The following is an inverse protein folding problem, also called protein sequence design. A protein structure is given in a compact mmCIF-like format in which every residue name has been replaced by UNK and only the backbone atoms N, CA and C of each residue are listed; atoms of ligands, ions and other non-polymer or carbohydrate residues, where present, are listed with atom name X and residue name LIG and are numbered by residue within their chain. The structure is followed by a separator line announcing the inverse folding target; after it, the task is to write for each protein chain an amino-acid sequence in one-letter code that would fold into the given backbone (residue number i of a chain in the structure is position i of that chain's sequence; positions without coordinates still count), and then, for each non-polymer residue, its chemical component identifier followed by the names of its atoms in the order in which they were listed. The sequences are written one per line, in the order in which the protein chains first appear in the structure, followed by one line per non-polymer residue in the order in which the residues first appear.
data_IF_223843059156
#
_entry.id   IF_223843059156
#
_cell.length_a   1.000
_cell.length_b   1.000
_cell.length_c   1.000
_cell.angle_alpha   90.00
_cell.angle_beta   90.00
_cell.angle_gamma   90.00
#
_symmetry.space_group_name_H-M   'P 1'
#
loop_
_entity.id
_entity.type
_entity.pdbx_description
1 polymer ?
#
# COMPACT_ATOMS: atom_id res chain seq x y z
N UNK A 1 4.21 66.49 17.06
CA UNK A 1 3.98 66.05 15.86
C UNK A 1 5.59 64.81 15.84
N UNK A 2 4.31 63.66 16.43
CA UNK A 2 4.72 62.65 17.05
C UNK A 2 3.61 61.27 16.87
N UNK A 3 2.83 61.31 17.15
CA UNK A 3 1.42 60.77 17.50
C UNK A 3 0.93 60.50 15.91
N UNK A 4 1.13 60.65 14.92
CA UNK A 4 0.87 60.40 13.40
C UNK A 4 2.02 58.94 12.87
N UNK A 5 3.18 59.43 13.14
CA UNK A 5 4.19 58.28 13.07
C UNK A 5 3.78 56.99 13.40
N UNK A 6 3.45 56.20 14.77
CA UNK A 6 3.12 55.25 15.54
C UNK A 6 1.99 54.97 14.86
N UNK A 7 0.91 55.47 14.19
CA UNK A 7 -0.21 54.88 13.37
C UNK A 7 -0.02 53.65 11.98
N UNK A 8 0.58 54.65 11.23
CA UNK A 8 1.53 54.27 10.27
C UNK A 8 2.66 53.01 10.47
N UNK A 9 3.22 52.88 10.91
CA UNK A 9 4.26 51.44 11.42
C UNK A 9 3.28 50.75 11.68
N UNK A 10 2.29 50.73 12.73
CA UNK A 10 1.10 49.27 12.80
C UNK A 10 0.09 49.00 11.99
N UNK A 11 -0.11 49.51 11.26
CA UNK A 11 -0.77 49.75 10.00
C UNK A 11 0.13 48.39 8.96
N UNK A 12 1.15 48.83 8.78
CA UNK A 12 2.10 48.12 8.15
C UNK A 12 2.32 46.57 8.63
N UNK A 13 1.96 46.49 9.76
CA UNK A 13 2.74 45.30 10.45
C UNK A 13 1.43 43.96 10.56
N UNK A 14 0.20 44.75 10.13
CA UNK A 14 -1.12 44.12 10.63
C UNK A 14 -1.21 43.08 9.00
N UNK A 15 -0.82 43.71 7.72
CA UNK A 15 -0.73 43.43 6.48
C UNK A 15 -0.06 42.29 6.31
N UNK A 16 1.34 41.81 6.83
CA UNK A 16 1.94 40.87 7.21
C UNK A 16 1.40 39.54 7.53
N UNK A 17 0.88 40.05 8.62
CA UNK A 17 0.39 38.76 8.94
C UNK A 17 -0.94 37.77 8.36
N UNK A 18 -1.36 38.80 7.21
CA UNK A 18 -2.48 38.04 6.65
C UNK A 18 -1.52 37.31 4.93
N UNK A 19 -0.62 38.03 4.78
CA UNK A 19 -0.30 37.47 3.58
C UNK A 19 0.41 35.60 3.44
N UNK A 20 0.64 35.46 4.83
CA UNK A 20 0.49 33.58 5.08
C UNK A 20 -0.84 32.48 5.48
N UNK A 21 -1.53 33.29 4.72
CA UNK A 21 -2.65 32.15 4.36
C UNK A 21 -1.74 31.52 3.04
N UNK A 22 -1.26 30.86 2.82
CA UNK A 22 -0.85 29.63 2.02
C UNK A 22 -2.15 28.87 1.36
N UNK A 23 -2.34 29.38 0.27
CA UNK A 23 -3.29 28.11 -0.08
C UNK A 23 -3.08 26.65 0.33
N UNK A 24 -3.76 26.20 1.11
CA UNK A 24 -3.78 24.77 1.50
C UNK A 24 -4.49 24.37 0.31
N UNK A 25 -3.79 24.12 -0.49
CA UNK A 25 -3.98 23.22 -1.96
C UNK A 25 -4.08 22.10 -1.00
N UNK A 26 -5.32 20.94 -1.45
CA UNK A 26 -4.80 19.78 -0.50
C UNK A 26 -4.29 18.54 -1.53
N UNK A 27 -3.11 18.84 -0.27
CA UNK A 27 -1.81 18.05 -0.45
C UNK A 27 -2.44 16.33 -1.38
N UNK A 28 -2.28 16.15 -2.08
CA UNK A 28 -2.93 14.94 -3.13
C UNK A 28 -1.38 13.95 -2.88
N UNK A 29 -1.26 13.48 -1.74
CA UNK A 29 -0.60 12.61 -1.47
C UNK A 29 0.42 12.11 -2.71
N UNK A 30 1.27 12.28 -3.60
CA UNK A 30 1.77 11.98 -4.52
C UNK A 30 2.12 10.60 -3.95
N UNK A 31 1.80 9.49 -4.48
CA UNK A 31 2.29 8.40 -4.71
C UNK A 31 3.21 8.09 -5.20
N UNK A 32 3.85 6.86 -5.46
CA UNK A 32 5.00 6.27 -5.95
C UNK A 32 4.83 6.18 -7.56
N UNK A 33 4.96 6.26 -8.53
CA UNK A 33 5.23 5.63 -9.89
C UNK A 33 5.44 4.28 -9.49
N UNK A 34 4.66 3.27 -10.60
CA UNK A 34 5.22 1.95 -10.24
C UNK A 34 4.43 1.42 -11.46
N UNK A 35 5.14 0.11 -12.08
CA UNK A 35 5.14 -0.72 -13.03
C UNK A 35 4.19 -1.88 -12.63
N UNK A 36 4.47 -2.84 -11.86
CA UNK A 36 4.11 -3.86 -11.42
C UNK A 36 3.90 -3.91 -9.44
N UNK A 37 2.40 -4.23 -9.04
CA UNK A 37 2.74 -4.70 -7.33
C UNK A 37 2.96 -6.13 -7.61
N UNK A 38 3.24 -6.72 -6.65
CA UNK A 38 3.72 -8.13 -5.93
C UNK A 38 3.28 -8.40 -5.02
N UNK A 39 2.31 -9.27 -4.44
CA UNK A 39 1.73 -9.56 -3.35
C UNK A 39 2.54 -10.92 -2.61
N UNK A 40 3.29 -11.48 -2.23
CA UNK A 40 4.01 -12.74 -1.64
C UNK A 40 3.15 -13.11 -0.05
N UNK A 41 2.05 -14.23 -0.21
CA UNK A 41 1.95 -14.96 1.06
C UNK A 41 2.79 -16.13 0.98
N UNK A 42 2.61 -17.31 2.04
CA UNK A 42 3.07 -18.04 1.98
C UNK A 42 3.42 -19.06 1.32
N UNK A 43 2.36 -19.26 -0.08
CA UNK A 43 2.56 -20.05 -1.24
C UNK A 43 2.09 -19.51 -2.41
N UNK A 44 1.38 -18.28 -2.05
CA UNK A 44 0.77 -17.39 -3.27
C UNK A 44 1.42 -16.17 -3.76
N UNK A 45 1.60 -16.11 -4.85
CA UNK A 45 1.74 -14.88 -5.52
C UNK A 45 0.86 -14.34 -6.75
N UNK A 46 -0.06 -12.83 -6.36
CA UNK A 46 -0.47 -12.17 -7.15
C UNK A 46 0.41 -11.28 -7.60
N UNK A 47 0.02 -11.02 -8.64
CA UNK A 47 1.30 -9.86 -9.63
C UNK A 47 0.22 -9.19 -10.50
N UNK A 48 -0.13 -8.10 -10.08
CA UNK A 48 -0.61 -6.93 -10.80
C UNK A 48 0.41 -5.95 -11.60
N UNK A 49 -0.42 -5.70 -13.05
CA UNK A 49 0.74 -4.68 -13.62
C UNK A 49 -0.16 -3.03 -14.02
N UNK A 50 0.38 -2.10 -14.16
CA UNK A 50 -0.08 -0.75 -14.28
C UNK A 50 -1.29 -0.57 -15.16
N UNK A 51 -0.07 -1.30 -16.43
CA UNK A 51 -1.02 -1.40 -18.03
C UNK A 51 -1.87 -2.57 -18.28
N UNK A 52 -2.25 -3.41 -17.37
CA UNK A 52 -2.85 -4.31 -17.99
C UNK A 52 -4.29 -4.71 -16.28
N UNK A 53 -4.87 -4.57 -17.02
CA UNK A 53 -6.55 -5.18 -16.21
C UNK A 53 -6.47 -6.76 -15.97
N UNK A 54 -5.39 -7.19 -16.54
CA UNK A 54 -5.66 -8.47 -16.42
C UNK A 54 -4.04 -8.89 -15.04
N UNK A 55 -4.58 -9.56 -14.02
CA UNK A 55 -3.36 -9.71 -13.18
C UNK A 55 -3.34 -11.61 -12.93
N UNK A 56 -2.58 -11.66 -12.49
CA UNK A 56 -2.21 -13.15 -12.24
C UNK A 56 -1.92 -13.06 -10.51
N UNK A 57 -2.45 -14.80 -10.28
CA UNK A 57 -1.97 -15.42 -9.35
C UNK A 57 -1.72 -16.66 -9.47
N UNK A 58 -0.43 -17.13 -8.78
CA UNK A 58 0.07 -18.19 -8.78
C UNK A 58 0.15 -19.05 -6.96
N UNK A 59 -0.53 -20.31 -7.03
CA UNK A 59 -0.33 -21.37 -5.62
C UNK A 59 0.33 -22.35 -5.92
N UNK A 60 1.27 -22.40 -5.16
CA UNK A 60 2.56 -23.48 -4.85
C UNK A 60 1.61 -24.47 -3.84
N UNK A 61 1.51 -25.53 -4.39
CA UNK A 61 0.93 -26.96 -3.98
C UNK A 61 1.76 -27.97 -3.70
N UNK A 62 1.84 -27.84 -2.39
CA UNK A 62 3.03 -29.25 -1.57
C UNK A 62 2.40 -30.40 -2.34
N UNK A 63 2.44 -31.22 -3.27
CA UNK A 63 1.48 -32.82 -3.49
C UNK A 63 2.95 -33.28 -2.48
N UNK A 64 1.81 -34.10 -0.96
CA UNK A 64 2.91 -35.08 -0.69
C UNK A 64 2.92 -36.19 -1.34
N UNK A 65 4.23 -36.18 -2.19
CA UNK A 65 5.19 -37.46 -2.43
C UNK A 65 5.18 -37.27 -3.34
N UNK A 66 5.76 -36.28 -4.01
CA UNK A 66 6.07 -35.94 -5.39
C UNK A 66 7.04 -34.39 -5.36
N UNK A 67 8.87 -34.43 -5.67
CA UNK A 67 9.49 -33.66 -5.55
C UNK A 67 9.28 -32.21 -6.10
N UNK A 68 7.88 -32.82 -6.86
CA UNK A 68 8.02 -31.31 -7.72
C UNK A 68 6.98 -30.67 -7.23
N UNK A 69 6.96 -29.37 -6.71
CA UNK A 69 5.92 -28.28 -6.37
C UNK A 69 4.92 -28.07 -7.41
N UNK A 70 3.68 -28.74 -7.88
CA UNK A 70 2.72 -28.21 -8.31
C UNK A 70 2.44 -26.65 -9.05
N UNK A 71 2.60 -26.36 -9.56
CA UNK A 71 1.78 -24.53 -9.39
C UNK A 71 0.61 -24.39 -9.90
N UNK A 72 -0.42 -23.97 -9.58
CA UNK A 72 -1.56 -24.24 -10.01
C UNK A 72 -1.63 -22.21 -10.57
N UNK A 73 -1.59 -22.07 -11.84
CA UNK A 73 -1.89 -20.57 -12.25
C UNK A 73 -3.44 -19.70 -12.92
N UNK A 74 -3.48 -19.22 -11.67
CA UNK A 74 -4.86 -18.38 -12.75
C UNK A 74 -4.52 -16.63 -13.04
N UNK A 75 -5.56 -16.51 -13.88
CA UNK A 75 -5.65 -14.68 -13.97
C UNK A 75 -7.35 -14.33 -13.82
N UNK A 76 -6.96 -13.65 -13.44
CA UNK A 76 -8.41 -12.33 -12.63
C UNK A 76 -8.19 -11.09 -13.38
N UNK A 77 -9.61 -10.62 -13.16
CA UNK A 77 -9.73 -8.86 -13.91
C UNK A 77 -9.48 -7.67 -12.46
N UNK A 78 -9.03 -6.88 -12.93
CA UNK A 78 -9.15 -5.75 -12.06
C UNK A 78 -9.18 -4.64 -12.60
N UNK A 79 -10.60 -4.10 -12.68
CA UNK A 79 -10.46 -2.66 -13.34
C UNK A 79 -9.36 -1.53 -12.68
N UNK A 80 -9.47 -0.56 -13.52
CA UNK A 80 -8.62 0.37 -13.06
C UNK A 80 -8.82 1.15 -11.76
N UNK A 81 -9.97 1.50 -11.13
CA UNK A 81 -10.16 1.96 -10.15
C UNK A 81 -9.53 0.88 -8.93
N UNK A 82 -10.33 -0.65 -9.17
CA UNK A 82 -9.70 -1.28 -8.25
C UNK A 82 -8.18 -1.23 -8.29
N UNK A 83 -7.05 -1.29 -9.22
CA UNK A 83 -5.72 -1.37 -9.50
C UNK A 83 -4.94 0.13 -8.42
N UNK A 84 -5.90 0.89 -9.01
CA UNK A 84 -5.48 2.57 -7.88
C UNK A 84 -5.70 2.34 -6.80
N UNK A 85 -6.38 1.68 -6.30
CA UNK A 85 -7.09 1.99 -4.93
C UNK A 85 -6.04 0.71 -4.04
N UNK A 86 -5.26 -0.41 -5.07
CA UNK A 86 -4.70 -1.62 -4.43
C UNK A 86 -3.15 -0.58 -4.68
N UNK A 87 -2.88 0.10 -5.40
CA UNK A 87 -1.92 0.85 -5.06
C UNK A 87 -1.44 1.87 -4.45
N UNK A 88 -3.10 2.30 -3.76
CA UNK A 88 -3.06 3.70 -2.70
C UNK A 88 -2.46 2.68 -1.24
N UNK A 89 -3.27 1.68 -1.10
CA UNK A 89 -3.27 0.27 -0.13
C UNK A 89 -1.43 0.12 0.23
N UNK A 90 -1.34 0.05 -1.11
CA UNK A 90 0.50 -0.70 -1.17
C UNK A 90 1.18 0.60 -0.66
N UNK A 91 1.10 1.39 -1.54
CA UNK A 91 2.00 2.62 -0.93
C UNK A 91 2.09 2.93 0.33
N UNK A 92 1.31 3.10 0.64
CA UNK A 92 0.63 3.57 2.19
C UNK A 92 1.00 2.86 2.99
N UNK A 93 1.27 1.06 2.88
CA UNK A 93 1.63 0.34 3.74
C UNK A 93 3.36 0.15 3.88
N UNK A 94 3.85 0.16 2.75
CA UNK A 94 5.44 0.33 2.18
C UNK A 94 5.93 1.93 3.29
N UNK A 95 5.07 2.94 2.71
CA UNK A 95 5.58 4.20 3.48
C UNK A 95 5.61 4.48 5.24
N UNK A 96 4.68 3.93 5.64
CA UNK A 96 3.93 3.42 6.80
C UNK A 96 3.57 2.33 7.42
N UNK A 97 4.62 1.73 7.43
CA UNK A 97 4.67 0.14 8.11
C UNK A 97 4.23 0.05 9.77
N UNK A 98 3.23 -0.62 9.65
CA UNK A 98 2.70 -1.12 11.43
C UNK A 98 3.76 -2.05 12.29
N UNK A 99 4.00 -1.38 13.08
CA UNK A 99 4.71 -2.60 14.35
C UNK A 99 3.30 -3.16 14.70
N UNK A 100 3.27 -4.12 15.09
CA UNK A 100 2.11 -5.29 15.07
C UNK A 100 3.45 -6.14 16.39
N UNK A 101 2.36 -6.25 17.40
CA UNK A 101 2.41 -7.32 18.48
C UNK A 101 1.69 -8.19 18.07
N UNK A 102 0.85 -8.52 17.00
CA UNK A 102 -0.14 -9.64 17.13
C UNK A 102 1.37 -11.11 16.58
N UNK A 103 1.98 -11.29 17.02
CA UNK A 103 2.98 -12.27 16.56
C UNK A 103 2.41 -14.03 16.95
N UNK A 104 2.45 -14.71 16.05
CA UNK A 104 1.63 -16.23 16.32
C UNK A 104 3.19 -17.32 16.20
N UNK A 105 2.72 -18.27 17.37
CA UNK A 105 4.20 -19.08 17.02
C UNK A 105 3.94 -20.18 16.23
N UNK A 106 2.33 -20.48 16.35
CA UNK A 106 1.75 -21.78 15.53
C UNK A 106 0.88 -20.78 14.38
N UNK A 107 0.66 -21.55 13.05
CA UNK A 107 0.22 -20.91 12.04
C UNK A 107 0.62 -19.48 11.67
N UNK A 108 1.95 -19.12 11.80
CA UNK A 108 2.87 -17.93 11.36
C UNK A 108 2.09 -17.20 10.03
N UNK A 109 1.53 -16.95 9.56
CA UNK A 109 0.97 -16.35 8.74
C UNK A 109 1.99 -15.14 8.26
N UNK A 110 2.09 -14.99 6.73
CA UNK A 110 2.92 -14.28 6.07
C UNK A 110 2.64 -13.64 5.01
N UNK A 111 3.26 -12.06 5.16
CA UNK A 111 2.82 -11.28 3.71
C UNK A 111 3.62 -10.90 3.16
N UNK A 112 4.50 -10.41 2.14
CA UNK A 112 5.47 -9.70 1.60
C UNK A 112 4.70 -8.56 0.14
N UNK A 113 5.07 -7.26 0.32
CA UNK A 113 4.13 -6.47 -0.07
C UNK A 113 5.37 -5.73 -0.87
N UNK A 114 5.37 -5.31 -2.46
CA UNK A 114 6.39 -4.54 -2.93
C UNK A 114 5.86 -3.77 -4.32
N UNK A 115 6.33 -2.66 -4.42
CA UNK A 115 6.18 -1.95 -5.52
C UNK A 115 7.25 -1.99 -6.57
N UNK A 116 7.09 -2.17 -7.88
CA UNK A 116 8.50 -2.37 -8.32
C UNK A 116 8.07 -1.34 -9.77
N UNK A 117 9.11 -0.40 -9.74
CA UNK A 117 9.33 0.35 -10.87
C UNK A 117 10.81 0.03 -11.70
N UNK A 118 10.81 -0.21 -12.98
CA UNK A 118 11.71 -0.53 -13.83
C UNK A 118 13.15 -1.36 -12.84
N UNK A 119 13.98 -0.74 -12.42
CA UNK A 119 15.00 -1.07 -11.86
C UNK A 119 14.97 -1.17 -10.50
N UNK A 120 13.61 -0.56 -9.77
CA UNK A 120 13.63 -0.32 -8.25
C UNK A 120 12.64 -1.17 -7.66
N UNK A 121 12.33 -1.53 -6.59
CA UNK A 121 11.77 -2.03 -5.79
C UNK A 121 11.63 -2.40 -4.22
N UNK A 122 10.57 -1.16 -4.00
CA UNK A 122 10.23 -0.66 -2.84
C UNK A 122 9.30 -1.58 -2.29
N UNK A 123 9.20 -2.17 -0.80
CA UNK A 123 8.33 -3.40 -0.28
C UNK A 123 8.27 -3.27 1.44
N UNK A 124 7.52 -4.10 2.09
CA UNK A 124 7.56 -4.28 3.30
C UNK A 124 6.66 -5.27 3.63
N UNK A 125 7.48 -6.35 4.97
CA UNK A 125 7.28 -7.62 5.11
C UNK A 125 6.78 -7.74 6.19
N UNK A 126 5.69 -8.32 6.62
CA UNK A 126 5.38 -8.73 7.92
C UNK A 126 5.67 -10.46 7.69
N UNK A 127 6.22 -11.10 9.07
CA UNK A 127 6.83 -11.76 9.66
C UNK A 127 6.02 -12.46 10.77
N UNK A 128 5.28 -14.05 10.28
CA UNK A 128 5.06 -14.16 11.90
C UNK A 128 4.01 -13.58 12.73
N UNK A 129 3.04 -13.10 11.92
CA UNK A 129 1.49 -12.47 12.07
C UNK A 129 0.99 -13.47 11.82
N UNK A 130 -0.35 -13.73 12.86
CA UNK A 130 -1.45 -14.67 12.70
C UNK A 130 -2.63 -14.89 11.44
N UNK A 131 -2.81 -13.48 11.39
CA UNK A 131 -3.72 -13.21 10.37
C UNK A 131 -3.13 -12.26 9.62
N UNK A 132 -2.58 -11.81 8.61
CA UNK A 132 -2.10 -11.09 7.55
C UNK A 132 -2.67 -9.87 7.42
N UNK A 133 -4.02 -10.52 6.99
CA UNK A 133 -4.87 -9.32 6.86
C UNK A 133 -5.56 -8.61 8.02
N UNK A 134 -5.02 -9.08 9.21
CA UNK A 134 -5.45 -8.23 10.37
C UNK A 134 -4.09 -7.04 10.68
N UNK A 135 -3.14 -6.86 10.10
CA UNK A 135 -2.18 -6.53 10.77
C UNK A 135 -2.56 -4.90 10.47
N UNK A 136 -3.47 -4.74 9.78
CA UNK A 136 -3.04 -3.10 9.95
C UNK A 136 -4.48 -2.41 8.61
N UNK A 137 -4.88 -1.68 9.06
CA UNK A 137 -6.22 -0.93 7.73
C UNK A 137 -6.21 -1.14 6.56
N UNK A 138 -4.79 -1.10 5.54
CA UNK A 138 -4.67 -1.22 4.87
C UNK A 138 -3.94 -3.18 4.48
N UNK A 139 -3.86 -3.38 5.20
CA UNK A 139 -4.02 -5.45 4.68
C UNK A 139 -5.44 -5.40 4.93
N UNK A 140 -5.99 -5.55 5.65
CA UNK A 140 -7.42 -5.91 5.26
C UNK A 140 -8.46 -5.36 4.17
N UNK A 141 -8.12 -3.62 3.42
CA UNK A 141 -8.58 -3.21 2.36
C UNK A 141 -8.02 -4.21 1.24
N UNK A 142 -6.74 -4.91 1.16
CA UNK A 142 -6.36 -5.40 0.19
C UNK A 142 -6.22 -6.76 0.03
N UNK A 143 -6.86 -7.35 1.16
CA UNK A 143 -7.28 -8.89 1.28
C UNK A 143 -8.33 -8.66 0.67
N UNK A 144 -9.13 -7.70 1.18
CA UNK A 144 -10.91 -7.73 1.41
C UNK A 144 -11.11 -7.65 -0.73
N UNK A 145 -10.27 -6.53 -1.27
CA UNK A 145 -10.37 -5.88 -2.81
C UNK A 145 -9.82 -7.40 -3.51
N UNK A 146 -9.03 -8.41 -2.99
CA UNK A 146 -8.54 -9.43 -3.82
C UNK A 146 -9.30 -10.75 -3.48
N UNK A 147 -9.70 -11.25 -2.40
CA UNK A 147 -11.08 -11.57 -1.90
C UNK A 147 -11.93 -12.30 -2.66
N UNK A 148 -12.47 -11.07 -3.15
CA UNK A 148 -13.36 -11.05 -4.31
C UNK A 148 -13.17 -11.37 -5.62
N UNK A 149 -12.10 -11.85 -6.15
CA UNK A 149 -11.68 -12.18 -7.28
C UNK A 149 -11.05 -13.57 -7.10
N UNK A 150 -10.40 -13.85 -5.78
CA UNK A 150 -9.56 -14.95 -5.75
C UNK A 150 -9.22 -15.11 -4.41
N UNK A 151 -8.99 -16.69 -4.21
CA UNK A 151 -8.85 -17.62 -2.81
C UNK A 151 -7.84 -17.31 -2.89
N UNK A 152 -7.44 -16.33 -1.57
CA UNK A 152 -6.21 -16.16 -0.92
C UNK A 152 -6.06 -16.27 0.99
N UNK A 153 -4.91 -17.08 1.02
CA UNK A 153 -4.55 -17.28 2.37
C UNK A 153 -4.59 -15.94 3.12
N UNK A 154 -5.54 -16.69 4.51
CA UNK A 154 -5.14 -15.29 5.71
C UNK A 154 -3.93 -15.66 5.97
N UNK A 155 -3.62 -17.15 6.06
CA UNK A 155 -1.83 -17.61 6.43
C UNK A 155 -0.79 -17.44 5.68
#
# INVERSE_FOLDING_TARGET
MKKTFFKTFFYFFIILLIACEGNKEKKTEKTAYWDEIVIFTRNQKITVRQDSDTANFENRMNTRGNSENEILSKSFLLNKKERDSLHKFVYKMITKPVFTDKNATCYAGYVSISLRDRNTTLGCEYKSVGEWSTVSSETQKIYKLLSEKIEISRQ
#
